data_IF_878144802858
#
_entry.id   IF_878144802858
#
_cell.length_a   1.000
_cell.length_b   1.000
_cell.length_c   1.000
_cell.angle_alpha   90.00
_cell.angle_beta   90.00
_cell.angle_gamma   90.00
#
_symmetry.space_group_name_H-M   'P 1'
#
loop_
_entity.id
_entity.type
_entity.pdbx_description
1 polymer ?
#
# COMPACT_ATOMS: atom_id res chain seq x y z
N UNK A 1 -2.74 -17.53 -9.73
CA UNK A 1 -3.56 -16.93 -8.96
C UNK A 1 -3.37 -16.59 -7.61
N UNK A 2 -3.21 -15.74 -7.16
CA UNK A 2 -2.49 -15.25 -5.84
C UNK A 2 -3.75 -13.98 -4.78
N UNK A 3 -3.42 -14.51 -3.87
CA UNK A 3 -4.92 -13.70 -2.54
C UNK A 3 -4.10 -12.45 -2.81
N UNK A 4 -4.88 -11.31 -2.65
CA UNK A 4 -4.32 -9.65 -2.38
C UNK A 4 -5.63 -9.31 -1.74
N UNK A 5 -4.63 -8.26 -0.70
CA UNK A 5 -5.19 -7.68 0.41
C UNK A 5 -5.17 -6.13 0.36
N UNK A 6 -5.62 -5.47 -0.12
CA UNK A 6 -5.56 -4.54 -0.40
C UNK A 6 -6.20 -3.15 0.72
N UNK A 7 -5.01 -2.59 1.51
CA UNK A 7 -5.24 -1.54 2.41
C UNK A 7 -5.39 -0.34 1.62
N UNK A 8 -6.50 0.28 2.05
CA UNK A 8 -7.29 1.76 1.61
C UNK A 8 -6.12 2.84 1.94
N UNK A 9 -6.08 3.77 1.81
CA UNK A 9 -5.38 5.30 2.01
C UNK A 9 -6.16 5.77 3.04
N UNK A 10 -5.71 7.22 3.51
CA UNK A 10 -6.33 7.62 4.99
C UNK A 10 -7.62 8.48 4.20
N UNK A 11 -8.04 8.42 3.45
CA UNK A 11 -9.41 8.80 2.74
C UNK A 11 -10.37 7.52 2.90
N UNK A 12 -10.03 6.74 3.39
CA UNK A 12 -10.86 5.22 3.59
C UNK A 12 -11.17 4.71 1.87
N UNK A 13 -12.53 3.71 2.05
CA UNK A 13 -12.46 3.46 0.44
C UNK A 13 -13.28 3.97 -0.64
N UNK A 14 -12.21 5.11 -1.64
CA UNK A 14 -12.93 5.83 -2.36
C UNK A 14 -12.80 4.82 -3.54
N UNK A 15 -13.48 5.00 -4.90
CA UNK A 15 -13.76 5.08 -6.32
C UNK A 15 -12.27 4.23 -6.74
N UNK A 16 -10.82 4.85 -6.85
CA UNK A 16 -9.59 4.57 -6.14
C UNK A 16 -9.46 3.15 -5.74
N UNK A 17 -10.04 2.89 -4.93
CA UNK A 17 -9.53 1.79 -4.05
C UNK A 17 -10.12 0.91 -4.71
N UNK A 18 -11.76 1.06 -5.01
CA UNK A 18 -12.74 -0.29 -5.81
C UNK A 18 -12.27 -0.71 -7.08
N UNK A 19 -11.40 0.33 -7.67
CA UNK A 19 -10.99 -0.23 -9.05
C UNK A 19 -9.75 -0.58 -8.87
N UNK A 20 -8.53 -0.30 -8.06
CA UNK A 20 -7.76 -1.35 -7.90
C UNK A 20 -7.79 -2.21 -7.71
N UNK A 21 -8.68 -3.12 -6.88
CA UNK A 21 -9.74 -4.25 -6.79
C UNK A 21 -9.97 -4.89 -8.06
N UNK A 22 -10.81 -3.85 -8.64
CA UNK A 22 -11.45 -4.75 -10.14
C UNK A 22 -10.36 -5.03 -10.93
N UNK A 23 -9.27 -3.91 -11.51
CA UNK A 23 -8.12 -4.21 -11.71
C UNK A 23 -7.36 -5.67 -11.67
N UNK A 24 -7.22 -5.93 -10.35
CA UNK A 24 -6.40 -7.21 -9.57
C UNK A 24 -7.54 -8.27 -10.22
N UNK A 25 -8.56 -7.85 -9.83
CA UNK A 25 -9.77 -9.10 -10.65
C UNK A 25 -9.79 -9.72 -11.90
N UNK A 26 -9.67 -8.35 -12.47
CA UNK A 26 -9.48 -8.58 -14.24
C UNK A 26 -8.23 -9.18 -14.52
N UNK A 27 -7.23 -9.28 -13.91
CA UNK A 27 -6.28 -9.89 -14.23
C UNK A 27 -5.54 -11.40 -13.15
N UNK A 28 -6.76 -11.68 -13.03
CA UNK A 28 -6.71 -13.49 -12.59
C UNK A 28 -6.58 -13.66 -11.16
N UNK A 29 -6.60 -12.36 -10.25
CA UNK A 29 -6.53 -12.19 -8.88
C UNK A 29 -7.71 -12.77 -8.12
N UNK A 30 -7.63 -12.99 -6.31
CA UNK A 30 -8.51 -12.70 -5.56
C UNK A 30 -8.40 -11.66 -5.05
N UNK A 31 -8.64 -10.61 -5.17
CA UNK A 31 -8.38 -8.90 -4.51
C UNK A 31 -9.73 -8.84 -3.73
N UNK A 32 -9.64 -8.36 -2.74
CA UNK A 32 -10.39 -7.69 -1.43
C UNK A 32 -9.87 -6.26 -0.86
N UNK A 33 -11.39 -5.70 -0.35
CA UNK A 33 -10.43 -5.02 0.41
C UNK A 33 -10.01 -4.78 2.03
N UNK A 34 -9.48 -4.34 2.68
CA UNK A 34 -9.65 -4.18 4.09
C UNK A 34 -10.27 -2.90 4.54
N UNK A 35 -11.53 -2.51 4.92
CA UNK A 35 -11.61 -1.45 5.15
C UNK A 35 -11.65 -1.66 6.47
N UNK A 36 -10.54 -1.03 6.77
CA UNK A 36 -9.86 -0.62 8.29
C UNK A 36 -10.93 0.88 9.07
N UNK A 37 -11.76 1.40 8.44
CA UNK A 37 -12.58 2.81 8.79
C UNK A 37 -13.77 2.51 9.13
N UNK A 38 -14.63 0.93 9.50
CA UNK A 38 -15.92 0.77 9.05
C UNK A 38 -16.69 1.87 8.64
N UNK A 39 -16.42 1.77 6.74
CA UNK A 39 -16.92 2.59 6.09
C UNK A 39 -16.63 4.07 6.02
N UNK A 40 -16.31 4.64 6.84
CA UNK A 40 -15.87 5.99 7.00
C UNK A 40 -15.16 6.45 5.68
N UNK A 41 -15.30 7.78 5.08
CA UNK A 41 -14.49 8.12 3.49
C UNK A 41 -14.95 9.43 4.25
N UNK A 42 -13.24 10.11 3.70
CA UNK A 42 -13.27 11.42 4.08
C UNK A 42 -13.17 11.92 2.65
N UNK A 43 -13.16 13.18 2.19
CA UNK A 43 -12.76 14.22 0.87
C UNK A 43 -11.64 15.14 1.51
N UNK A 44 -11.17 15.08 2.73
CA UNK A 44 -10.41 15.73 3.22
C UNK A 44 -9.08 15.14 3.85
N UNK A 45 -7.85 15.31 3.70
CA UNK A 45 -6.82 14.89 4.22
C UNK A 45 -7.20 15.57 6.28
N UNK A 46 -7.22 16.88 6.32
CA UNK A 46 -7.08 16.88 7.87
C UNK A 46 -8.28 16.21 8.56
N UNK A 47 -9.71 15.77 7.82
CA UNK A 47 -10.72 14.93 8.39
C UNK A 47 -10.55 13.49 8.67
N UNK A 48 -9.50 13.02 7.61
CA UNK A 48 -9.28 12.07 7.69
C UNK A 48 -7.83 12.07 8.97
N UNK A 49 -7.18 12.88 8.91
CA UNK A 49 -6.24 12.53 9.80
C UNK A 49 -6.86 12.73 11.48
N UNK A 50 -7.70 13.59 11.54
CA UNK A 50 -8.07 13.85 13.20
C UNK A 50 -8.82 12.40 13.32
N UNK A 51 -9.19 11.58 12.50
CA UNK A 51 -10.06 10.14 12.71
C UNK A 51 -8.77 8.80 12.81
N UNK A 52 -7.93 9.53 12.12
CA UNK A 52 -6.98 8.76 12.37
C UNK A 52 -6.28 8.48 13.86
N UNK A 53 -6.10 9.99 14.73
CA UNK A 53 -6.15 10.30 16.36
C UNK A 53 -6.97 9.80 16.85
N UNK A 54 -7.84 9.84 16.76
CA UNK A 54 -9.54 9.62 17.35
C UNK A 54 -9.22 7.88 18.06
N UNK A 55 -9.04 7.32 16.21
CA UNK A 55 -9.01 5.34 16.58
C UNK A 55 -7.84 5.39 16.83
N UNK A 56 -6.61 5.93 16.68
CA UNK A 56 -5.00 5.76 17.28
C UNK A 56 -4.64 4.34 16.00
N UNK A 57 -3.43 4.83 15.81
CA UNK A 57 -2.75 4.20 14.64
C UNK A 57 -2.81 2.44 14.98
N UNK A 58 -2.18 2.32 16.43
CA UNK A 58 -1.80 0.62 16.65
C UNK A 58 -3.72 0.14 16.77
N UNK A 59 -4.51 0.67 16.62
CA UNK A 59 -5.60 0.10 16.52
C UNK A 59 -6.00 -0.16 15.09
N UNK A 60 -5.48 0.63 14.50
CA UNK A 60 -5.69 0.23 12.84
C UNK A 60 -5.00 -0.63 12.06
N UNK A 61 -3.61 -1.08 12.73
CA UNK A 61 -2.57 -1.68 12.64
C UNK A 61 -3.25 -3.09 13.00
N UNK A 62 -3.96 -3.01 14.41
CA UNK A 62 -4.51 -4.42 14.63
C UNK A 62 -5.53 -4.85 13.56
N UNK A 63 -6.77 -4.12 13.37
CA UNK A 63 -7.48 -4.25 12.25
C UNK A 63 -7.23 -4.88 11.00
N UNK A 64 -6.16 -4.44 10.67
CA UNK A 64 -5.76 -4.83 9.02
C UNK A 64 -4.92 -6.29 9.54
N UNK A 65 -4.18 -6.53 10.32
CA UNK A 65 -4.07 -7.99 10.89
C UNK A 65 -4.83 -9.01 11.05
N UNK A 66 -5.37 -8.73 11.95
CA UNK A 66 -7.14 -9.43 11.85
C UNK A 66 -7.96 -9.98 10.60
N UNK A 67 -8.26 -8.70 9.98
CA UNK A 67 -8.57 -8.61 8.71
C UNK A 67 -7.87 -9.78 7.79
N UNK A 68 -6.53 -10.27 7.66
CA UNK A 68 -5.82 -10.95 6.75
C UNK A 68 -5.53 -12.52 7.83
N UNK A 69 -6.06 -12.66 8.75
CA UNK A 69 -6.02 -14.08 9.32
C UNK A 69 -6.13 -15.19 9.10
N UNK A 70 -7.47 -15.48 8.37
CA UNK A 70 -7.80 -16.54 7.84
C UNK A 70 -6.88 -16.50 6.08
N UNK A 71 -6.15 -15.61 5.77
CA UNK A 71 -5.57 -15.95 4.39
C UNK A 71 -4.46 -17.29 4.67
N UNK A 72 -4.50 -18.13 3.02
CA UNK A 72 -3.19 -18.71 3.34
C UNK A 72 -1.67 -17.49 3.23
N UNK A 73 -1.19 -18.32 3.70
CA UNK A 73 0.53 -17.67 3.54
C UNK A 73 0.54 -17.60 1.95
N UNK A 74 1.87 -16.83 2.08
CA UNK A 74 2.01 -16.28 0.40
C UNK A 74 0.76 -15.24 -0.54
N UNK A 75 0.18 -14.62 0.78
CA UNK A 75 -0.76 -13.66 -0.43
C UNK A 75 0.20 -11.75 -0.20
N UNK A 76 -0.20 -11.62 -1.64
CA UNK A 76 0.41 -10.04 -1.51
C UNK A 76 -0.33 -8.77 -0.90
N UNK A 77 0.43 -8.26 0.12
CA UNK A 77 -0.63 -7.14 0.95
C UNK A 77 0.27 -6.00 0.27
N UNK A 78 -1.00 -5.01 -0.54
CA UNK A 78 -1.17 -4.39 -1.35
C UNK A 78 -1.84 -2.84 -0.75
N UNK A 79 -1.02 -1.76 -0.13
CA UNK A 79 -1.60 -0.81 0.18
C UNK A 79 -1.30 0.47 -0.15
N UNK A 80 -2.15 1.52 -0.56
CA UNK A 80 -2.11 3.33 -0.89
C UNK A 80 -1.73 4.12 0.60
N UNK A 81 -0.54 4.88 0.57
CA UNK A 81 -0.75 6.20 1.49
C UNK A 81 -0.42 5.50 3.02
N UNK A 82 -1.64 5.86 3.64
CA UNK A 82 -1.48 4.94 5.01
C UNK A 82 -2.16 3.15 5.16
N UNK A 83 -2.19 3.05 4.07
CA UNK A 83 -2.54 1.35 3.77
C UNK A 83 -1.37 0.95 2.87
N UNK A 84 -0.20 1.95 2.66
CA UNK A 84 0.85 0.97 2.81
C UNK A 84 1.76 0.86 3.73
N UNK A 85 1.60 1.92 4.73
CA UNK A 85 2.07 1.48 6.38
C UNK A 85 1.70 0.06 7.01
N UNK A 86 0.46 -0.13 6.71
CA UNK A 86 -0.61 -0.98 7.41
C UNK A 86 -0.60 -2.46 6.21
N UNK A 87 0.21 -2.80 4.86
CA UNK A 87 0.51 -3.69 3.79
C UNK A 87 2.06 -3.77 4.36
N UNK A 88 2.70 -2.94 4.89
CA UNK A 88 4.24 -3.28 5.80
C UNK A 88 3.95 -3.50 6.93
N UNK A 89 3.35 -3.76 7.73
CA UNK A 89 2.61 -3.69 9.04
C UNK A 89 2.73 -5.33 9.22
N UNK A 90 1.28 -5.77 8.30
CA UNK A 90 0.98 -6.85 7.96
C UNK A 90 1.94 -7.80 7.83
N UNK A 91 3.04 -7.66 6.77
CA UNK A 91 3.97 -8.27 6.36
C UNK A 91 5.11 -8.57 7.65
N UNK A 92 4.99 -7.40 8.68
CA UNK A 92 6.27 -8.30 9.67
C UNK A 92 5.31 -9.25 10.61
N UNK A 93 3.99 -9.19 10.44
CA UNK A 93 3.22 -10.26 11.40
C UNK A 93 2.65 -11.62 10.66
N UNK A 94 2.65 -11.17 9.10
CA UNK A 94 2.17 -12.73 8.44
C UNK A 94 3.19 -12.69 7.63
N UNK A 95 2.84 -13.85 6.90
CA UNK A 95 4.14 -14.63 5.52
C UNK A 95 3.80 -14.14 4.45
N UNK A 96 3.61 -12.63 4.11
CA UNK A 96 3.34 -12.24 3.03
C UNK A 96 4.65 -13.06 1.59
N UNK A 97 3.81 -13.30 0.52
CA UNK A 97 4.98 -13.25 -0.88
C UNK A 97 5.22 -12.23 -1.62
N UNK A 98 5.16 -10.64 -1.08
CA UNK A 98 5.16 -9.21 -1.49
C UNK A 98 4.23 -8.10 -0.70
N UNK A 99 5.19 -6.91 -0.98
CA UNK A 99 4.21 -6.03 -0.39
C UNK A 99 4.66 -4.70 -1.74
N UNK A 100 3.21 -4.22 -2.05
CA UNK A 100 2.98 -3.64 -2.72
C UNK A 100 2.52 -2.31 -2.26
N UNK A 101 3.59 -0.83 -2.32
CA UNK A 101 3.63 0.39 -1.62
C UNK A 101 2.69 1.84 -2.82
N UNK A 102 1.96 1.65 -2.61
CA UNK A 102 1.09 2.90 -3.16
C UNK A 102 1.02 4.11 -2.63
N UNK A 103 1.42 5.39 -3.61
CA UNK A 103 1.83 6.58 -3.20
C UNK A 103 2.49 6.77 -1.70
N UNK A 104 3.53 5.84 -1.92
CA UNK A 104 4.62 6.36 -0.11
C UNK A 104 5.40 4.64 0.49
N UNK A 105 5.52 4.80 1.15
CA UNK A 105 6.11 3.48 2.09
C UNK A 105 6.39 4.51 3.25
N UNK A 106 6.34 3.79 4.44
CA UNK A 106 6.91 3.88 5.76
C UNK A 106 8.15 2.98 6.44
N UNK A 107 8.82 3.72 7.33
CA UNK A 107 10.01 3.24 7.90
C UNK A 107 9.12 1.78 8.65
N UNK A 108 9.57 0.39 8.70
CA UNK A 108 8.94 -0.13 9.70
C UNK A 108 9.43 -0.08 11.25
N UNK A 109 10.80 0.87 11.49
CA UNK A 109 10.11 1.13 12.92
C UNK A 109 9.56 2.07 13.46
N UNK A 110 8.68 2.80 12.76
CA UNK A 110 7.52 3.75 12.68
C UNK A 110 6.43 2.75 13.01
N UNK A 111 6.66 1.55 13.11
CA UNK A 111 5.20 0.77 12.65
C UNK A 111 5.49 -0.25 13.90
N UNK A 112 6.86 -0.31 14.55
CA UNK A 112 6.97 -0.82 16.05
C UNK A 112 7.45 -2.43 15.44
N UNK A 113 8.24 -2.22 14.29
CA UNK A 113 9.02 -3.36 13.69
C UNK A 113 10.69 -3.14 13.73
N UNK A 114 11.24 -4.17 14.15
CA UNK A 114 12.59 -3.71 14.04
C UNK A 114 13.27 -3.96 12.88
N UNK A 115 12.62 -4.91 12.16
CA UNK A 115 13.54 -5.31 10.72
C UNK A 115 12.49 -5.65 9.82
N UNK A 116 12.94 -4.99 8.25
CA UNK A 116 12.00 -5.99 7.44
C UNK A 116 11.74 -7.55 7.06
N UNK A 117 10.87 -8.27 6.79
CA UNK A 117 10.41 -9.82 7.16
C UNK A 117 11.56 -10.22 5.91
N UNK A 118 12.20 -11.09 6.60
CA UNK A 118 13.19 -12.03 5.25
C UNK A 118 12.59 -12.08 4.37
N UNK A 119 13.30 -11.81 3.42
CA UNK A 119 13.00 -12.45 1.87
C UNK A 119 11.70 -11.69 1.45
N UNK A 120 11.03 -11.06 1.55
CA UNK A 120 9.85 -10.55 1.27
C UNK A 120 9.74 -9.53 0.43
N UNK A 121 9.96 -9.64 -0.86
CA UNK A 121 10.13 -8.74 -2.17
C UNK A 121 8.76 -7.64 -1.50
N UNK A 122 9.43 -6.26 -2.38
CA UNK A 122 8.51 -5.18 -2.27
C UNK A 122 8.78 -4.39 -3.72
N UNK A 123 7.99 -3.43 -3.73
CA UNK A 123 7.47 -2.72 -4.58
C UNK A 123 7.27 -1.30 -4.22
N UNK A 124 7.47 -0.10 -4.77
CA UNK A 124 7.35 1.04 -4.21
C UNK A 124 6.71 1.74 -5.46
N UNK A 125 5.92 3.03 -5.82
CA UNK A 125 5.25 3.69 -6.71
C UNK A 125 4.76 4.95 -5.53
N UNK A 126 5.38 6.78 -6.28
CA UNK A 126 4.75 7.50 -5.57
C UNK A 126 4.61 8.56 -6.68
N UNK A 127 4.82 9.99 -6.54
CA UNK A 127 4.92 11.03 -7.29
C UNK A 127 5.70 11.90 -6.57
N UNK A 128 6.61 12.38 -7.87
CA UNK A 128 8.42 13.07 -7.48
C UNK A 128 7.96 13.99 -6.83
N UNK A 129 7.07 14.66 -6.67
CA UNK A 129 7.05 16.12 -5.62
C UNK A 129 6.24 15.72 -4.97
N UNK A 130 5.68 14.35 -3.67
CA UNK A 130 4.35 14.28 -3.46
C UNK A 130 4.58 15.13 -2.06
N UNK A 131 3.69 15.93 -1.44
CA UNK A 131 4.08 16.33 0.13
C UNK A 131 3.92 15.34 0.98
N UNK A 132 3.48 14.05 1.06
CA UNK A 132 3.20 13.28 1.82
C UNK A 132 4.28 11.83 1.98
N UNK A 133 5.25 12.40 0.65
CA UNK A 133 5.64 11.00 0.54
C UNK A 133 7.46 11.37 0.94
N UNK A 134 7.60 11.81 2.34
CA UNK A 134 9.28 12.30 2.36
C UNK A 134 10.31 11.29 1.97
N UNK A 135 11.46 11.88 1.00
CA UNK A 135 12.07 10.67 0.29
C UNK A 135 12.64 10.06 1.26
N UNK A 136 13.37 10.42 2.30
CA UNK A 136 14.43 10.09 3.36
C UNK A 136 13.12 8.45 3.62
N UNK A 137 12.07 8.49 3.71
CA UNK A 137 11.17 7.07 4.23
C UNK A 137 11.57 6.25 3.35
N UNK A 138 11.03 6.40 1.54
CA UNK A 138 11.66 5.39 0.90
C UNK A 138 12.87 4.87 0.66
N UNK A 139 13.71 5.85 1.04
CA UNK A 139 15.54 5.29 1.26
C UNK A 139 15.43 4.75 2.23
N UNK A 140 15.24 4.89 3.59
CA UNK A 140 14.91 3.96 4.53
C UNK A 140 14.25 3.00 4.25
N UNK A 141 12.87 2.60 3.73
CA UNK A 141 12.49 0.95 2.89
C UNK A 141 13.72 0.21 2.20
N UNK A 142 13.64 1.29 1.24
CA UNK A 142 14.94 0.75 0.08
C UNK A 142 16.23 0.11 1.10
N UNK A 143 16.57 0.21 2.25
CA UNK A 143 17.61 0.06 2.91
C UNK A 143 17.46 -1.48 3.60
N UNK A 144 16.10 -1.49 4.45
CA UNK A 144 15.46 -2.22 5.17
C UNK A 144 15.24 -3.35 4.49
N UNK A 145 14.62 -3.44 3.09
CA UNK A 145 14.16 -4.26 2.32
C UNK A 145 15.59 -4.95 1.75
N UNK A 146 16.65 -4.10 1.41
CA UNK A 146 17.89 -5.15 0.91
C UNK A 146 18.68 -5.83 1.93
N UNK A 147 18.67 -4.84 3.15
CA UNK A 147 19.13 -5.65 4.40
C UNK A 147 18.54 -7.13 4.89
N UNK A 148 17.18 -7.35 4.37
CA UNK A 148 16.47 -8.42 4.57
C UNK A 148 16.81 -9.07 3.89
N UNK A 149 17.92 -9.33 2.96
CA UNK A 149 17.64 -9.78 1.51
C UNK A 149 16.89 -9.78 0.56
N UNK A 150 15.79 -9.32 0.58
CA UNK A 150 15.24 -8.90 -0.26
C UNK A 150 15.10 -8.08 -1.85
N UNK A 151 14.29 -8.32 -2.77
CA UNK A 151 13.93 -7.59 -3.99
C UNK A 151 13.61 -6.25 -3.37
N UNK A 152 14.17 -5.20 -3.78
CA UNK A 152 12.92 -3.78 -4.19
C UNK A 152 13.17 -3.36 -5.72
N UNK A 153 11.91 -3.24 -5.98
CA UNK A 153 11.96 -1.77 -7.31
C UNK A 153 11.03 -0.67 -7.01
N UNK A 154 11.60 0.10 -7.24
CA UNK A 154 11.17 1.94 -6.84
C UNK A 154 10.81 2.78 -8.43
N UNK A 155 9.76 3.08 -8.33
CA UNK A 155 9.07 4.09 -9.46
C UNK A 155 8.73 5.06 -8.82
N UNK A 156 9.02 6.51 -9.44
CA UNK A 156 8.45 7.51 -9.55
C UNK A 156 8.16 7.72 -10.71
N UNK A 157 6.80 8.89 -10.51
CA UNK A 157 5.95 9.39 -11.72
C UNK A 157 6.12 10.69 -11.11
N UNK A 158 6.13 11.50 -12.33
CA UNK A 158 5.96 13.28 -12.56
C UNK A 158 4.81 13.51 -11.78
N UNK A 159 5.06 14.99 -10.95
CA UNK A 159 3.52 15.25 -10.72
C UNK A 159 3.65 15.60 -8.92
N UNK A 160 2.99 15.84 -8.58
CA UNK A 160 2.56 15.89 -7.05
C UNK A 160 1.40 15.33 -6.15
N UNK A 161 0.71 14.87 -7.34
CA UNK A 161 -0.65 14.14 -6.33
C UNK A 161 -0.48 12.82 -6.08
N UNK A 162 -0.96 13.13 -4.21
CA UNK A 162 -0.48 11.79 -3.27
C UNK A 162 -1.32 11.02 -4.13
N UNK A 163 -2.63 10.58 -4.72
CA UNK A 163 -3.39 9.61 -4.81
C UNK A 163 -3.62 9.37 -6.12
N UNK A 164 -2.79 9.76 -6.92
CA UNK A 164 -2.70 9.96 -8.39
C UNK A 164 -3.30 8.76 -9.27
N UNK A 165 -3.70 7.64 -8.35
CA UNK A 165 -4.37 6.92 -9.38
C UNK A 165 -5.87 6.73 -9.02
N UNK A 166 -6.39 7.82 -8.41
CA UNK A 166 -8.07 7.78 -7.79
C UNK A 166 -8.05 8.72 -8.65
N UNK A 167 -9.49 8.26 -9.73
CA UNK A 167 -10.34 9.46 -10.91
C UNK A 167 -10.96 10.09 -9.37
N UNK A 168 -11.61 9.81 -8.59
CA UNK A 168 -12.35 10.35 -7.95
C UNK A 168 -11.63 12.33 -7.19
N UNK A 169 -10.58 12.11 -7.33
CA UNK A 169 -9.78 12.94 -6.90
C UNK A 169 -8.97 13.97 -8.26
N UNK A 170 -9.90 14.93 -8.72
CA UNK A 170 -9.63 15.28 -9.89
C UNK A 170 -8.13 16.50 -9.78
N UNK A 171 -7.88 17.18 -8.89
CA UNK A 171 -6.38 17.81 -8.41
C UNK A 171 -5.51 17.08 -8.17
N UNK A 172 -5.50 15.56 -8.38
CA UNK A 172 -4.48 14.77 -7.73
C UNK A 172 -4.26 13.98 -8.93
N UNK A 173 -5.89 13.60 -9.70
CA UNK A 173 -5.07 12.63 -10.69
C UNK A 173 -4.37 12.12 -11.69
N UNK A 174 -3.62 11.58 -12.36
CA UNK A 174 -2.79 11.57 -13.50
C UNK A 174 -2.94 10.40 -14.43
N UNK A 175 -3.89 10.53 -15.34
CA UNK A 175 -4.05 9.05 -16.27
C UNK A 175 -2.95 8.46 -16.69
N UNK A 176 -2.04 8.86 -17.03
CA UNK A 176 -0.54 8.24 -17.92
C UNK A 176 0.42 7.83 -16.41
N UNK A 177 0.24 8.71 -15.90
CA UNK A 177 0.96 8.15 -14.27
C UNK A 177 0.39 6.77 -13.82
N UNK A 178 -1.25 7.23 -13.74
CA UNK A 178 -1.66 5.64 -13.51
C UNK A 178 -1.51 4.25 -14.19
N UNK A 179 -1.68 4.67 -15.59
CA UNK A 179 -1.37 3.67 -16.61
C UNK A 179 -0.31 3.10 -16.37
N UNK A 180 0.55 3.87 -16.54
CA UNK A 180 2.24 2.97 -16.06
C UNK A 180 2.41 2.17 -15.06
N UNK A 181 1.85 3.43 -13.58
CA UNK A 181 2.02 2.30 -12.02
C UNK A 181 0.98 1.11 -12.14
N UNK A 182 -0.10 1.04 -12.90
CA UNK A 182 -0.81 -0.16 -12.86
C UNK A 182 -0.02 -1.23 -14.32
N UNK A 183 0.46 -1.03 -15.35
CA UNK A 183 1.09 -2.09 -16.16
C UNK A 183 2.63 -2.93 -15.14
N UNK A 184 3.25 -1.89 -14.16
CA UNK A 184 4.40 -2.40 -13.20
C UNK A 184 3.88 -2.83 -12.06
N UNK A 185 2.27 -2.43 -11.53
CA UNK A 185 1.97 -3.33 -10.34
C UNK A 185 1.56 -4.48 -10.82
N UNK A 186 1.01 -4.82 -11.77
CA UNK A 186 0.63 -5.95 -12.31
C UNK A 186 1.24 -7.17 -12.54
N UNK A 187 2.51 -6.36 -13.32
CA UNK A 187 3.79 -7.17 -13.87
C UNK A 187 4.04 -7.83 -11.85
N UNK A 188 4.38 -7.02 -11.19
CA UNK A 188 4.72 -7.52 -9.90
C UNK A 188 3.56 -8.61 -8.81
N UNK A 189 2.91 -8.22 -9.19
CA UNK A 189 1.93 -9.21 -8.62
C UNK A 189 1.87 -10.63 -9.22
N UNK A 190 2.20 -10.67 -10.38
CA UNK A 190 2.84 -12.04 -11.65
C UNK A 190 3.96 -12.31 -11.47
N UNK A 191 4.86 -12.25 -10.66
CA UNK A 191 6.20 -12.81 -10.56
C UNK A 191 5.80 -13.96 -9.60
N UNK A 192 7.18 -14.67 -9.85
CA UNK A 192 6.78 -15.68 -8.66
C UNK A 192 7.37 -14.83 -7.73
N UNK A 193 6.93 -15.33 -6.09
CA UNK A 193 7.72 -14.59 -5.04
C UNK A 193 7.89 -16.14 -4.28
N UNK A 194 8.83 -16.55 -4.82
CA UNK A 194 9.33 -18.24 -3.78
C UNK A 194 10.53 -17.24 -2.84
#
# INVERSE_FOLDING_TARGET
>A
MTDIALFHSGLGVRAGITDAVDRFRANGHRAFVVDQYDRHVFDDYDQAGRFVDEVGFPELMRRAVKSVQDLPDGFLAVGFSNGAGMAEYVATQRRCGGVLMLSGALPVHMLGADVWPAGVPAQIHYAERDPRCPQEWIDTVNNDVRAAGASIQIFTYPGSGHLFTDPSLPDEYNEQAADLLWSRALAFCHSPHD
#
